data_IF_222541690114
#
_entry.id   IF_222541690114
#
_cell.length_a   1.000
_cell.length_b   1.000
_cell.length_c   1.000
_cell.angle_alpha   90.00
_cell.angle_beta   90.00
_cell.angle_gamma   90.00
#
_symmetry.space_group_name_H-M   'P 1'
#
loop_
_entity.id
_entity.type
_entity.pdbx_description
1 polymer ?
#
# COMPACT_ATOMS: atom_id res chain seq x y z
N UNK A 1 36.30 4.94 18.57
CA UNK A 1 37.01 5.14 17.09
C UNK A 1 36.70 4.09 16.15
N UNK A 2 36.52 2.36 16.56
CA UNK A 2 36.58 1.04 16.04
C UNK A 2 35.05 1.30 15.36
N UNK A 3 33.97 2.03 16.20
CA UNK A 3 32.40 1.81 16.15
C UNK A 3 32.03 2.50 15.11
N UNK A 4 32.37 3.88 15.14
CA UNK A 4 32.20 4.91 14.56
C UNK A 4 32.53 5.11 13.01
N UNK A 5 33.97 4.34 13.00
CA UNK A 5 34.19 3.87 11.29
C UNK A 5 33.38 2.89 10.99
N UNK A 6 33.24 1.43 11.64
CA UNK A 6 32.18 0.46 11.24
C UNK A 6 31.01 0.80 10.69
N UNK A 7 30.17 1.68 11.74
CA UNK A 7 29.41 2.39 11.44
C UNK A 7 29.15 3.36 10.30
N UNK A 8 30.00 4.11 9.71
CA UNK A 8 30.18 5.31 8.90
C UNK A 8 30.45 4.16 7.61
N UNK A 9 30.99 3.64 7.66
CA UNK A 9 31.55 2.36 6.51
C UNK A 9 29.94 1.73 6.01
N UNK A 10 29.26 0.83 7.22
CA UNK A 10 28.00 0.45 7.18
C UNK A 10 27.17 0.99 6.19
N UNK A 11 26.80 2.39 6.54
CA UNK A 11 26.53 3.61 6.04
C UNK A 11 26.99 3.63 4.62
N UNK A 12 28.02 3.83 4.40
CA UNK A 12 27.96 4.08 2.91
C UNK A 12 27.72 3.10 2.17
N UNK A 13 28.26 1.63 2.47
CA UNK A 13 27.56 0.24 1.62
C UNK A 13 26.58 0.26 1.57
N UNK A 14 25.72 0.58 2.86
CA UNK A 14 24.18 0.00 3.22
C UNK A 14 23.16 1.03 2.20
N UNK A 15 22.82 -0.57 0.83
CA UNK A 15 21.66 0.35 0.40
C UNK A 15 20.52 -0.20 0.62
N UNK A 16 19.43 0.10 1.35
CA UNK A 16 18.14 -0.24 1.66
C UNK A 16 17.81 -0.53 0.10
N UNK A 17 16.91 -2.41 0.16
CA UNK A 17 16.47 -2.49 -1.24
C UNK A 17 14.87 -2.32 -0.71
N UNK A 18 15.06 -1.29 -1.90
CA UNK A 18 13.53 -0.58 -1.90
C UNK A 18 13.18 -1.19 -3.10
N UNK A 19 12.00 -1.95 -2.64
CA UNK A 19 11.18 -2.87 -3.69
C UNK A 19 9.63 -1.65 -4.22
N UNK A 20 9.48 -2.28 -5.34
CA UNK A 20 7.94 -1.46 -5.53
C UNK A 20 7.08 -2.09 -5.51
N UNK A 21 5.86 -2.08 -4.61
CA UNK A 21 4.96 -3.20 -4.35
C UNK A 21 3.64 -2.15 -4.66
N UNK A 22 2.73 -2.98 -4.87
CA UNK A 22 1.12 -2.47 -4.67
C UNK A 22 -0.05 -3.17 -4.15
N UNK A 23 -0.91 -2.38 -3.29
CA UNK A 23 -1.75 -3.68 -2.57
C UNK A 23 -3.13 -2.76 -2.84
N UNK A 24 -3.71 -3.56 -2.61
CA UNK A 24 -5.36 -3.48 -3.08
C UNK A 24 -6.29 -4.28 -1.51
N UNK A 25 -6.75 -3.20 -0.88
CA UNK A 25 -7.51 -3.36 0.23
C UNK A 25 -8.64 -3.38 0.22
N UNK A 26 -9.81 -4.01 0.26
CA UNK A 26 -11.08 -4.24 0.46
C UNK A 26 -11.80 -3.83 1.73
N UNK A 27 -11.95 -2.37 2.42
CA UNK A 27 -13.10 -2.40 3.40
C UNK A 27 -14.67 -2.34 3.85
N UNK A 28 -14.95 -2.66 4.93
CA UNK A 28 -16.34 -3.14 5.05
C UNK A 28 -17.16 -1.90 4.69
N UNK A 29 -18.41 -2.32 4.08
CA UNK A 29 -19.33 -1.39 3.40
C UNK A 29 -19.82 -0.75 4.26
N UNK A 30 -20.15 -0.75 5.92
CA UNK A 30 -20.76 -0.40 6.84
C UNK A 30 -20.03 0.87 6.99
N UNK A 31 -18.75 1.34 6.70
CA UNK A 31 -17.97 2.26 7.23
C UNK A 31 -18.91 3.58 6.56
N UNK A 32 -18.97 4.77 7.66
CA UNK A 32 -18.76 5.97 6.87
C UNK A 32 -18.24 6.55 6.02
N UNK A 33 -18.35 7.33 4.84
CA UNK A 33 -17.02 8.21 4.24
C UNK A 33 -15.87 8.64 5.09
N UNK A 34 -16.36 9.53 6.18
CA UNK A 34 -15.26 9.68 7.00
C UNK A 34 -14.85 8.75 7.41
N UNK A 35 -15.75 7.53 8.16
CA UNK A 35 -14.51 6.41 8.66
C UNK A 35 -13.75 5.53 7.47
N UNK A 36 -14.23 5.49 6.53
CA UNK A 36 -13.09 5.28 5.30
C UNK A 36 -12.15 5.80 4.97
N UNK A 37 -12.26 7.31 5.65
CA UNK A 37 -10.97 8.15 4.95
C UNK A 37 -10.30 7.73 5.94
N UNK A 38 -10.50 8.08 7.30
CA UNK A 38 -9.41 7.36 8.56
C UNK A 38 -8.76 6.51 8.42
N UNK A 39 -9.72 5.39 7.91
CA UNK A 39 -9.24 3.92 7.85
C UNK A 39 -7.93 3.59 6.94
N UNK A 40 -8.03 4.30 5.85
CA UNK A 40 -7.13 4.74 4.36
C UNK A 40 -5.47 5.48 5.55
N UNK A 41 -6.02 6.72 6.05
CA UNK A 41 -5.43 7.54 6.43
C UNK A 41 -4.38 6.49 7.22
N UNK A 42 -4.81 5.51 7.93
CA UNK A 42 -4.74 5.06 8.74
C UNK A 42 -3.11 4.22 8.42
N UNK A 43 -3.72 3.34 7.49
CA UNK A 43 -2.82 2.43 6.93
C UNK A 43 -1.68 3.36 6.09
N UNK A 44 -1.70 4.41 5.65
CA UNK A 44 -0.37 5.50 5.40
C UNK A 44 0.05 5.67 5.45
N UNK A 45 -0.28 6.05 6.99
CA UNK A 45 0.48 6.50 8.31
C UNK A 45 1.57 5.26 8.89
N UNK A 46 1.05 3.92 8.74
CA UNK A 46 1.74 3.23 8.94
C UNK A 46 3.02 3.04 7.89
N UNK A 47 2.86 3.31 6.80
CA UNK A 47 4.03 2.71 5.17
C UNK A 47 4.83 4.36 5.80
N UNK A 48 4.13 5.34 6.03
CA UNK A 48 5.48 6.34 6.25
C UNK A 48 5.96 6.20 7.59
N UNK A 49 5.36 5.61 8.42
CA UNK A 49 6.42 5.24 9.70
C UNK A 49 7.31 4.47 9.67
N UNK A 50 7.15 3.85 8.65
CA UNK A 50 8.65 2.66 8.50
C UNK A 50 9.13 3.58 7.39
N UNK A 51 9.29 4.28 6.89
CA UNK A 51 10.11 4.68 5.74
C UNK A 51 9.49 4.47 4.48
N UNK A 52 8.62 4.07 4.11
CA UNK A 52 8.06 4.06 2.81
C UNK A 52 8.17 5.11 2.25
N UNK A 53 7.75 5.10 0.93
CA UNK A 53 7.28 6.01 0.20
C UNK A 53 6.22 5.71 -1.11
N UNK A 54 4.78 6.47 -0.55
CA UNK A 54 3.70 6.38 -1.35
C UNK A 54 4.00 6.93 -2.51
N UNK A 55 3.38 6.31 -3.94
CA UNK A 55 4.03 6.66 -5.13
C UNK A 55 2.03 7.61 -5.70
N UNK A 56 1.44 6.32 -5.59
CA UNK A 56 0.69 6.79 -6.26
C UNK A 56 -0.99 5.73 -5.36
N UNK A 57 -1.85 6.32 -5.48
CA UNK A 57 -3.37 5.63 -4.53
C UNK A 57 -4.62 6.20 -5.45
N UNK A 58 -5.61 5.26 -5.69
CA UNK A 58 -6.43 5.01 -5.86
C UNK A 58 -7.58 4.58 -5.08
N UNK A 59 -8.90 5.32 -5.27
CA UNK A 59 -10.16 4.84 -4.47
C UNK A 59 -11.02 4.31 -5.73
N UNK A 60 -11.37 3.13 -5.20
CA UNK A 60 -12.22 2.82 -6.41
C UNK A 60 -13.78 3.00 -6.11
N UNK A 61 -14.18 3.06 -4.76
CA UNK A 61 -15.28 3.20 -4.49
C UNK A 61 -16.04 2.33 -3.59
N UNK A 62 -17.00 1.50 -3.83
CA UNK A 62 -17.84 0.64 -3.32
C UNK A 62 -18.17 -0.28 -4.52
N UNK A 63 -17.63 -1.61 -4.73
CA UNK A 63 -17.71 -2.47 -5.44
C UNK A 63 -18.21 -3.56 -4.70
N UNK A 64 -18.81 -4.33 -5.68
CA UNK A 64 -19.31 -5.73 -6.31
C UNK A 64 -18.09 -6.71 -5.68
N UNK A 65 -18.34 -7.60 -4.52
CA UNK A 65 -17.21 -8.49 -4.53
C UNK A 65 -17.50 -10.11 -5.48
N UNK A 66 -16.59 -10.59 -6.13
CA UNK A 66 -16.84 -11.54 -6.97
C UNK A 66 -17.55 -12.71 -6.25
N UNK A 67 -16.91 -12.47 -4.78
CA UNK A 67 -17.51 -13.50 -3.81
C UNK A 67 -17.71 -12.94 -2.45
N UNK A 68 -18.69 -13.11 -1.63
CA UNK A 68 -19.19 -12.67 -0.55
C UNK A 68 -18.26 -12.79 0.75
N UNK A 69 -17.39 -12.01 1.02
CA UNK A 69 -16.95 -12.29 2.56
C UNK A 69 -17.96 -11.44 4.19
N UNK A 70 -17.88 -12.49 4.86
CA UNK A 70 -19.03 -12.28 6.12
C UNK A 70 -20.27 -11.69 5.43
N UNK A 71 -20.97 -12.24 4.52
CA UNK A 71 -22.15 -12.20 4.36
C UNK A 71 -22.03 -10.71 3.64
N UNK A 72 -21.45 -10.14 3.25
CA UNK A 72 -21.41 -9.19 2.56
C UNK A 72 -20.52 -9.10 0.82
N UNK A 73 -21.45 -8.52 0.23
CA UNK A 73 -21.56 -8.45 -1.17
C UNK A 73 -20.30 -7.45 -2.15
N UNK A 74 -20.40 -6.44 -0.66
CA UNK A 74 -20.06 -5.45 -1.21
C UNK A 74 -18.63 -4.47 -0.63
N UNK A 75 -17.78 -3.89 -0.88
CA UNK A 75 -16.88 -3.42 -0.42
C UNK A 75 -16.08 -1.94 -1.14
N UNK A 76 -15.49 -1.09 -0.18
CA UNK A 76 -14.16 0.02 -0.61
C UNK A 76 -13.57 -0.92 -1.00
N UNK A 77 -12.88 -0.41 -2.46
CA UNK A 77 -11.90 -0.70 -2.76
C UNK A 77 -10.85 0.22 -3.07
N UNK A 78 -9.50 0.05 -2.26
CA UNK A 78 -8.36 1.14 -2.16
C UNK A 78 -7.50 0.59 -3.08
N UNK A 79 -6.21 1.22 -3.83
CA UNK A 79 -5.27 0.72 -4.12
C UNK A 79 -4.40 2.14 -3.41
N UNK A 80 -3.45 1.38 -3.46
CA UNK A 80 -2.16 1.94 -2.74
C UNK A 80 -0.66 1.19 -3.11
N UNK A 81 -0.02 2.90 -4.58
CA UNK A 81 1.62 1.95 -4.43
C UNK A 81 3.01 2.32 -3.76
N UNK A 82 3.79 1.70 -3.43
CA UNK A 82 4.49 2.24 -2.59
C UNK A 82 5.58 1.91 -3.02
N UNK A 83 6.89 2.20 -2.27
CA UNK A 83 8.14 1.90 -2.42
C UNK A 83 8.81 1.45 -0.77
N UNK A 84 9.36 0.69 -0.41
CA UNK A 84 9.35 0.36 0.63
C UNK A 84 10.40 -0.98 0.63
N UNK A 85 11.31 -1.38 1.86
CA UNK A 85 11.78 -2.59 2.57
C UNK A 85 11.33 -3.85 2.30
N UNK A 86 11.11 -4.77 2.10
CA UNK A 86 10.38 -5.79 1.91
C UNK A 86 9.68 -6.23 3.79
N UNK A 87 10.42 -5.60 4.64
CA UNK A 87 9.56 -6.37 6.08
C UNK A 87 8.99 -4.96 6.39
N UNK A 88 8.71 -4.37 5.39
CA UNK A 88 7.90 -3.29 5.54
C UNK A 88 5.98 -4.01 5.37
N UNK A 89 6.57 -4.42 4.20
CA UNK A 89 4.85 -5.14 4.02
C UNK A 89 4.53 -6.22 4.46
N UNK A 90 5.20 -6.77 5.46
CA UNK A 90 5.11 -7.85 6.30
C UNK A 90 4.15 -6.81 7.75
N UNK A 91 4.67 -5.96 8.19
CA UNK A 91 4.42 -4.83 8.98
C UNK A 91 2.80 -4.75 7.99
N UNK A 92 2.81 -4.23 7.23
CA UNK A 92 1.26 -3.31 6.94
C UNK A 92 0.62 -4.48 6.99
N UNK A 93 0.54 -6.06 6.26
CA UNK A 93 0.01 -7.40 5.95
C UNK A 93 -0.56 -7.39 7.86
N UNK A 94 0.56 -7.36 8.63
CA UNK A 94 0.18 -7.65 9.75
C UNK A 94 -1.12 -6.70 10.76
N UNK A 95 -1.09 -5.43 9.89
CA UNK A 95 -2.08 -4.50 10.61
C UNK A 95 -3.16 -4.58 9.74
N UNK A 96 -3.28 -5.30 8.87
CA UNK A 96 -4.21 -5.49 8.07
C UNK A 96 -5.64 -6.92 8.19
N UNK A 97 -4.86 -7.91 9.33
CA UNK A 97 -5.00 -9.11 9.46
C UNK A 97 -5.79 -8.83 10.68
N UNK A 98 -5.44 -7.44 11.33
CA UNK A 98 -5.80 -7.14 13.11
C UNK A 98 -6.65 -6.10 12.99
N UNK A 99 -7.09 -5.74 11.68
CA UNK A 99 -8.16 -4.77 11.90
C UNK A 99 -9.43 -5.03 11.25
N UNK A 100 -10.52 -5.09 11.85
CA UNK A 100 -11.69 -5.92 11.66
C UNK A 100 -12.26 -4.80 9.83
N UNK A 101 -11.81 -3.74 10.06
CA UNK A 101 -12.48 -3.31 9.03
C UNK A 101 -12.06 -3.47 7.79
N UNK A 102 -11.20 -4.18 7.54
CA UNK A 102 -10.42 -4.81 6.23
C UNK A 102 -10.78 -6.10 5.84
N UNK A 103 -11.80 -6.27 5.04
CA UNK A 103 -12.05 -7.86 4.51
C UNK A 103 -11.19 -8.79 4.10
N UNK A 104 -10.37 -7.72 2.65
CA UNK A 104 -9.47 -8.70 2.04
C UNK A 104 -8.36 -7.79 1.85
N UNK A 105 -7.30 -8.08 1.21
CA UNK A 105 -6.16 -7.28 1.09
C UNK A 105 -5.29 -8.39 0.36
N UNK A 106 -4.37 -7.61 -0.54
CA UNK A 106 -3.50 -8.66 -1.83
C UNK A 106 -2.67 -7.33 -1.85
N UNK A 107 -1.25 -7.96 -1.64
CA UNK A 107 0.22 -7.03 -1.90
C UNK A 107 0.82 -8.12 -3.03
N UNK A 108 1.44 -6.85 -4.33
CA UNK A 108 1.82 -7.59 -4.70
C UNK A 108 3.15 -6.68 -5.19
N UNK A 109 4.37 -7.31 -5.67
CA UNK A 109 5.49 -6.61 -5.75
C UNK A 109 5.90 -6.47 -6.91
N UNK A 110 6.10 -5.28 -7.65
CA UNK A 110 6.26 -5.06 -8.87
C UNK A 110 7.49 -5.47 -9.29
N UNK A 111 7.17 -6.07 -10.57
CA UNK A 111 8.49 -6.21 -11.46
C UNK A 111 8.65 -5.14 -12.20
N UNK A 112 10.10 -4.81 -12.97
CA UNK A 112 10.23 -3.61 -13.66
C UNK A 112 9.42 -3.26 -14.46
N UNK A 113 9.06 -4.02 -15.50
CA UNK A 113 8.05 -3.65 -16.41
C UNK A 113 6.55 -3.50 -16.21
N UNK A 114 6.30 -4.23 -15.18
CA UNK A 114 4.97 -4.05 -14.51
C UNK A 114 4.82 -2.46 -13.84
N UNK A 115 6.09 -2.06 -13.26
CA UNK A 115 6.14 -0.59 -12.86
C UNK A 115 5.94 0.63 -13.62
N UNK A 116 6.78 0.36 -14.67
CA UNK A 116 6.74 0.98 -15.67
C UNK A 116 5.40 1.14 -16.34
N UNK A 117 4.77 -0.66 -16.60
CA UNK A 117 3.01 -0.30 -17.23
C UNK A 117 2.72 0.17 -15.63
N UNK A 118 2.07 0.41 -14.76
CA UNK A 118 1.30 1.10 -13.85
C UNK A 118 2.03 2.80 -13.49
N UNK A 119 2.96 3.19 -14.32
CA UNK A 119 3.09 4.79 -14.57
C UNK A 119 2.83 5.25 -15.86
N UNK A 120 2.74 4.37 -16.82
CA UNK A 120 1.85 4.86 -18.29
C UNK A 120 0.80 4.79 -17.74
N UNK A 121 -0.31 3.69 -17.40
CA UNK A 121 -1.62 3.82 -16.85
C UNK A 121 -2.03 5.10 -15.95
N UNK A 122 -0.81 5.41 -15.22
CA UNK A 122 -1.15 6.60 -14.35
C UNK A 122 -1.52 8.01 -14.80
N UNK A 123 -0.51 7.73 -16.15
CA UNK A 123 0.01 9.25 -16.63
C UNK A 123 -1.18 9.35 -17.99
N UNK A 124 -1.67 8.05 -18.21
CA UNK A 124 -2.88 8.04 -19.01
C UNK A 124 -4.18 8.18 -18.68
N UNK A 125 -4.51 7.89 -17.56
CA UNK A 125 -5.71 8.34 -16.91
C UNK A 125 -5.72 9.61 -16.13
N UNK A 126 -4.50 10.44 -15.92
CA UNK A 126 -4.42 12.02 -15.57
C UNK A 126 -4.42 12.78 -16.50
N UNK A 127 -4.10 12.76 -18.19
CA UNK A 127 -3.87 12.91 -19.52
C UNK A 127 -5.74 13.15 -19.98
N UNK A 128 -6.93 12.05 -19.44
CA UNK A 128 -7.84 12.04 -19.91
C UNK A 128 -8.86 12.84 -18.62
N UNK A 129 -8.48 12.59 -17.29
CA UNK A 129 -9.28 14.11 -16.51
C UNK A 129 -8.74 15.48 -17.19
N UNK A 130 -7.68 15.64 -17.55
CA UNK A 130 -7.61 17.13 -18.65
C UNK A 130 -8.94 16.95 -19.18
#
# INVERSE_FOLDING_TARGET
>A
MRRNFANKYLTINYQPMMNQYETVFILTPVLSDQQMKETVEKFKGILAAQGAEIINEESWGLKKMAYPIQKKSTGFYQLVEFKAEPIVVDKLETSFRRDERVLRFLTVKLEKYAAEYAEKRRNKKANKED
#
